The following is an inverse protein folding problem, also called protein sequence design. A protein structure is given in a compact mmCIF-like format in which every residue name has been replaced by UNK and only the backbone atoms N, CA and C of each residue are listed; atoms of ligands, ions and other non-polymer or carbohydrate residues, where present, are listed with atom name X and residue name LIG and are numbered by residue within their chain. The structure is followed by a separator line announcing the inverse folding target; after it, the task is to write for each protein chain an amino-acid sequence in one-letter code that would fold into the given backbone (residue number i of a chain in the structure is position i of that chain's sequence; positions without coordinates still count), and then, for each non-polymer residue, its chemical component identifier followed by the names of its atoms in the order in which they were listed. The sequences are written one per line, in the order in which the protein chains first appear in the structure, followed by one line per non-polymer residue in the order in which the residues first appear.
data_IF_787744481066
#
_entry.id   IF_787744481066
#
_cell.length_a   1.000
_cell.length_b   1.000
_cell.length_c   1.000
_cell.angle_alpha   90.00
_cell.angle_beta   90.00
_cell.angle_gamma   90.00
#
_symmetry.space_group_name_H-M   'P 1'
#
loop_
_entity.id
_entity.type
_entity.pdbx_description
1 polymer ?
#
# COMPACT_ATOMS: atom_id res chain seq x y z
N UNK A 1 -5.59 7.95 -27.97
CA UNK A 1 -4.75 8.24 -26.82
C UNK A 1 -6.05 9.05 -26.08
N UNK A 2 -6.45 7.74 -25.08
CA UNK A 2 -6.66 7.88 -23.45
C UNK A 2 -7.05 6.67 -23.32
N UNK A 3 -5.99 6.19 -23.36
CA UNK A 3 -5.88 4.65 -22.24
C UNK A 3 -5.53 5.03 -21.02
N UNK A 4 -6.18 5.15 -19.84
CA UNK A 4 -6.08 5.19 -18.24
C UNK A 4 -5.16 4.22 -18.04
N UNK A 5 -4.54 3.12 -18.24
CA UNK A 5 -4.06 2.08 -18.10
C UNK A 5 -2.66 2.88 -17.01
N UNK A 6 -1.78 3.64 -17.28
CA UNK A 6 -0.64 4.03 -16.71
C UNK A 6 -1.24 5.04 -15.15
N UNK A 7 -2.33 5.53 -15.34
CA UNK A 7 -3.08 6.24 -14.53
C UNK A 7 -4.06 5.34 -13.11
N UNK A 8 -4.55 4.37 -13.69
CA UNK A 8 -4.69 3.70 -13.05
C UNK A 8 -3.79 2.65 -12.03
N UNK A 9 -2.74 2.39 -12.58
CA UNK A 9 -1.86 1.59 -12.04
C UNK A 9 -1.27 2.55 -10.99
N UNK A 10 -0.69 3.99 -11.31
CA UNK A 10 -0.60 4.87 -10.73
C UNK A 10 -1.29 4.87 -9.12
N UNK A 11 -2.72 5.08 -9.10
CA UNK A 11 -3.82 5.25 -8.69
C UNK A 11 -4.05 4.23 -7.34
N UNK A 12 -3.70 3.30 -8.31
CA UNK A 12 -3.98 1.77 -7.24
C UNK A 12 -2.39 1.56 -6.54
N UNK A 13 -1.06 1.95 -7.08
CA UNK A 13 0.21 1.68 -6.29
C UNK A 13 0.01 2.85 -4.82
N UNK A 14 -0.45 3.94 -5.43
CA UNK A 14 -0.72 4.91 -4.58
C UNK A 14 -1.64 4.52 -2.94
N UNK A 15 -2.64 4.05 -3.48
CA UNK A 15 -3.86 3.37 -2.91
C UNK A 15 -2.88 2.28 -1.74
N UNK A 16 -1.84 1.58 -2.16
CA UNK A 16 -1.13 0.41 -2.18
C UNK A 16 -0.38 1.12 -0.49
N UNK A 17 0.72 2.14 -1.35
CA UNK A 17 1.17 3.00 -0.28
C UNK A 17 0.59 3.51 0.94
N UNK A 18 -0.44 3.82 0.55
CA UNK A 18 -0.96 5.03 1.65
C UNK A 18 -1.70 3.59 3.00
N UNK A 19 -2.24 2.78 2.22
CA UNK A 19 -2.34 1.74 3.18
C UNK A 19 -0.92 1.27 3.83
N UNK A 20 -0.30 1.20 3.60
CA UNK A 20 1.20 0.96 3.99
C UNK A 20 1.52 1.98 5.42
N UNK A 21 1.37 3.13 5.19
CA UNK A 21 1.36 4.40 5.74
C UNK A 21 0.11 4.32 7.33
N UNK A 22 -0.73 3.40 7.17
CA UNK A 22 -1.87 3.33 8.15
C UNK A 22 -1.43 2.25 8.89
N UNK A 23 -1.28 0.86 7.99
CA UNK A 23 -0.99 -0.51 8.80
C UNK A 23 0.35 0.20 9.71
N UNK A 24 1.03 0.84 9.52
CA UNK A 24 2.64 1.33 10.10
C UNK A 24 1.92 1.90 11.73
N UNK A 25 0.91 3.56 11.65
CA UNK A 25 0.24 3.71 12.59
C UNK A 25 -1.05 2.71 13.42
N UNK A 26 -2.08 1.98 12.74
CA UNK A 26 -2.87 1.46 13.28
C UNK A 26 -2.68 0.72 14.43
N UNK A 27 -1.27 -0.46 14.42
CA UNK A 27 -1.52 -1.21 15.45
C UNK A 27 -0.83 -0.36 17.09
N UNK A 28 -1.45 -0.28 17.77
CA UNK A 28 -0.87 -0.17 19.24
C UNK A 28 0.80 -0.54 19.38
N UNK A 29 1.31 0.25 20.00
CA UNK A 29 2.89 -0.23 20.17
C UNK A 29 3.20 -1.41 20.74
N UNK A 30 1.97 -2.54 21.42
CA UNK A 30 2.02 -3.66 21.62
C UNK A 30 2.49 -5.24 20.37
N UNK A 31 1.51 -4.38 19.30
CA UNK A 31 1.63 -5.54 18.40
C UNK A 31 3.00 -4.97 17.52
N UNK A 32 4.08 -6.00 17.02
CA UNK A 32 4.91 -5.70 16.07
C UNK A 32 4.17 -5.98 14.81
N UNK A 33 5.09 -4.58 13.71
CA UNK A 33 4.10 -4.60 12.65
C UNK A 33 5.30 -4.01 11.42
N UNK A 34 5.69 -4.72 10.80
CA UNK A 34 7.19 -4.70 9.91
C UNK A 34 6.14 -5.25 8.20
N UNK A 35 6.17 -4.07 7.48
CA UNK A 35 6.28 -3.78 6.56
C UNK A 35 6.96 -4.17 4.88
N UNK A 36 6.27 -5.27 4.57
CA UNK A 36 6.94 -5.94 3.46
C UNK A 36 6.84 -5.64 2.50
N UNK A 37 5.98 -5.17 1.32
CA UNK A 37 5.35 -5.51 0.42
C UNK A 37 5.81 -5.03 -0.74
N UNK A 38 5.93 -5.64 -1.75
CA UNK A 38 5.91 -5.63 -3.47
C UNK A 38 5.05 -6.04 -4.57
N UNK A 39 3.92 -6.69 -4.38
CA UNK A 39 2.62 -6.49 -5.36
C UNK A 39 2.47 -5.48 -6.31
N UNK A 40 2.96 -5.84 -7.53
CA UNK A 40 2.38 -5.07 -8.68
C UNK A 40 0.59 -4.47 -8.86
N UNK A 41 0.86 -3.57 -9.21
CA UNK A 41 -0.42 -3.47 -9.00
C UNK A 41 -1.47 -3.79 -10.06
N UNK A 42 -2.54 -4.78 -10.08
CA UNK A 42 -3.14 -5.52 -10.74
C UNK A 42 -4.75 -4.65 -10.79
N UNK A 43 -4.76 -3.85 -11.86
CA UNK A 43 -6.20 -3.76 -12.21
C UNK A 43 -7.40 -4.39 -11.92
N UNK A 44 -7.73 -5.38 -12.26
CA UNK A 44 -8.09 -6.54 -12.91
C UNK A 44 -8.58 -7.48 -11.57
N UNK A 45 -8.13 -7.19 -11.00
CA UNK A 45 -8.17 -8.24 -9.50
C UNK A 45 -9.36 -7.61 -8.96
N UNK A 46 -9.56 -6.07 -8.63
CA UNK A 46 -10.47 -5.38 -7.81
C UNK A 46 -10.35 -5.12 -6.50
N UNK A 47 -9.35 -5.44 -6.53
CA UNK A 47 -8.51 -4.67 -4.95
C UNK A 47 -7.39 -4.38 -4.71
N UNK A 48 -6.64 -3.22 -4.22
CA UNK A 48 -5.47 -3.01 -3.73
C UNK A 48 -4.80 -3.71 -2.52
N UNK A 49 -3.70 -4.02 -2.46
CA UNK A 49 -3.32 -5.30 -1.54
C UNK A 49 -1.84 -4.65 -0.69
N UNK A 50 -1.69 -4.74 0.33
CA UNK A 50 -0.68 -4.55 1.26
C UNK A 50 -0.08 -5.59 2.16
N UNK A 51 0.96 -6.01 2.04
CA UNK A 51 1.51 -7.14 2.91
C UNK A 51 2.35 -6.67 3.77
N UNK A 52 1.73 -7.40 5.33
CA UNK A 52 2.25 -7.07 6.66
C UNK A 52 2.76 -8.29 7.22
N UNK A 53 3.92 -8.61 7.69
CA UNK A 53 4.22 -9.26 9.34
C UNK A 53 3.97 -8.47 10.38
N UNK A 54 3.06 -9.19 10.83
CA UNK A 54 2.35 -8.63 11.83
C UNK A 54 3.02 -9.54 13.56
N UNK A 55 3.45 -10.65 13.29
CA UNK A 55 4.05 -11.28 13.92
C UNK A 55 2.72 -12.46 14.76
N UNK A 56 2.00 -12.34 14.48
CA UNK A 56 0.71 -13.33 15.25
C UNK A 56 0.39 -14.31 14.51
N UNK A 57 0.07 -15.40 14.29
CA UNK A 57 -0.92 -16.48 13.89
C UNK A 57 -2.22 -16.57 13.54
N UNK A 58 -2.49 -15.72 14.97
CA UNK A 58 -4.52 -16.31 14.77
C UNK A 58 -5.39 -14.49 14.61
N UNK A 59 -5.06 -13.94 13.84
CA UNK A 59 -5.54 -12.70 13.81
C UNK A 59 -6.37 -12.41 12.92
N UNK A 60 -7.95 -13.13 13.39
CA UNK A 60 -8.53 -13.06 12.04
C UNK A 60 -9.55 -11.38 12.52
N UNK A 61 -9.37 -10.69 11.53
CA UNK A 61 -9.85 -8.92 11.27
C UNK A 61 -11.72 -9.00 11.98
N UNK A 62 -11.87 -8.61 12.78
CA UNK A 62 -13.16 -7.83 12.75
C UNK A 62 -14.12 -6.86 11.72
N UNK A 63 -15.35 -6.86 11.51
CA UNK A 63 -15.51 -5.59 10.60
C UNK A 63 -15.02 -4.78 11.10
N UNK A 64 -15.37 -3.75 12.31
CA UNK A 64 -14.92 -3.31 13.09
C UNK A 64 -13.96 -2.72 13.32
N UNK A 65 -12.58 -3.35 13.24
CA UNK A 65 -11.31 -3.39 12.42
C UNK A 65 -10.70 -3.08 11.28
N UNK A 66 -11.78 -3.32 10.26
CA UNK A 66 -11.60 -3.10 8.93
C UNK A 66 -11.87 -1.79 8.71
N UNK A 67 -13.56 -2.09 9.29
CA UNK A 67 -14.28 -0.05 9.34
C UNK A 67 -13.11 1.19 9.84
N UNK A 68 -12.29 0.66 11.02
CA UNK A 68 -11.57 1.60 11.46
C UNK A 68 -10.12 1.99 10.82
N UNK A 69 -9.38 1.01 9.94
CA UNK A 69 -8.16 0.96 9.14
C UNK A 69 -8.69 1.92 7.96
N UNK A 70 -10.29 1.28 7.51
CA UNK A 70 -10.86 2.25 6.46
C UNK A 70 -10.91 4.04 6.90
N UNK A 71 -11.45 3.93 8.33
CA UNK A 71 -11.60 5.53 8.87
C UNK A 71 -10.10 5.85 8.33
N UNK A 72 -9.09 5.73 9.36
CA UNK A 72 -7.54 6.18 9.28
C UNK A 72 -7.14 6.59 7.26
N UNK A 73 -7.64 5.27 6.41
CA UNK A 73 -7.65 6.00 5.26
C UNK A 73 -8.24 7.23 4.82
N UNK A 74 -9.57 7.16 5.34
CA UNK A 74 -10.01 8.90 4.78
C UNK A 74 -9.74 10.01 5.48
N UNK A 75 -8.88 9.46 6.64
CA UNK A 75 -7.93 10.96 7.43
C UNK A 75 -6.86 10.91 6.80
N UNK A 76 -5.94 9.85 6.02
CA UNK A 76 -5.01 10.20 5.66
C UNK A 76 -5.05 11.28 4.32
N UNK A 77 -6.13 10.73 3.27
CA UNK A 77 -6.75 10.95 2.13
C UNK A 77 -7.06 12.88 2.70
N UNK A 78 -7.76 12.90 3.03
CA UNK A 78 -8.16 14.19 3.78
C UNK A 78 -6.42 15.39 3.90
N UNK A 79 -5.73 14.56 4.06
CA UNK A 79 -4.15 15.42 5.01
C UNK A 79 -4.11 16.06 3.70
N UNK A 80 -4.38 15.40 2.20
CA UNK A 80 -3.40 16.31 1.40
C UNK A 80 -2.04 16.27 0.98
N UNK A 81 -1.53 15.59 1.61
CA UNK A 81 0.22 14.96 1.37
C UNK A 81 0.75 15.17 0.32
N UNK A 82 1.32 15.54 -0.50
CA UNK A 82 2.01 15.49 -1.96
C UNK A 82 3.16 14.39 -1.81
N UNK A 83 2.73 13.45 -2.33
CA UNK A 83 4.19 12.56 -3.16
C UNK A 83 5.31 12.70 -3.50
N UNK A 84 6.42 12.83 -2.92
CA UNK A 84 7.57 13.38 -3.07
C UNK A 84 8.32 12.42 -3.68
N UNK A 85 8.80 12.15 -4.46
CA UNK A 85 9.48 10.98 -5.23
C UNK A 85 11.27 11.49 -5.29
N UNK A 86 12.25 10.83 -4.43
CA UNK A 86 13.35 10.96 -4.30
C UNK A 86 13.73 9.70 -5.04
N UNK A 87 15.30 10.09 -5.13
CA UNK A 87 15.80 8.95 -6.27
C UNK A 87 16.88 8.78 -5.59
N UNK A 88 17.79 7.84 -4.61
CA UNK A 88 19.28 7.59 -3.78
C UNK A 88 19.32 6.76 -4.00
N UNK A 89 20.73 6.45 -3.72
CA UNK A 89 21.75 5.45 -3.54
C UNK A 89 21.11 4.09 -2.81
N UNK A 90 21.54 2.83 -2.72
CA UNK A 90 21.01 1.78 -2.36
C UNK A 90 21.61 1.40 -1.09
N UNK A 91 22.87 1.91 -0.72
CA UNK A 91 23.53 1.95 0.41
C UNK A 91 22.38 3.33 1.25
N UNK A 92 22.09 3.95 0.96
CA UNK A 92 21.57 4.98 1.98
C UNK A 92 20.04 4.47 2.43
N UNK A 93 19.45 3.70 1.62
CA UNK A 93 18.27 3.15 1.28
C UNK A 93 18.48 2.06 1.92
N UNK A 94 19.16 1.07 2.11
CA UNK A 94 19.92 -0.27 2.92
C UNK A 94 20.25 0.93 4.09
N UNK A 95 20.63 1.80 4.43
CA UNK A 95 20.76 3.01 6.05
C UNK A 95 19.41 3.31 6.57
N UNK A 96 18.02 3.84 5.91
CA UNK A 96 17.15 4.28 5.75
C UNK A 96 15.80 3.18 6.68
N UNK A 97 16.01 1.93 5.71
CA UNK A 97 15.62 0.55 6.04
C UNK A 97 15.72 -0.43 6.71
N UNK A 98 16.81 0.02 7.60
CA UNK A 98 17.94 -1.21 8.39
C UNK A 98 17.25 -1.92 9.71
N UNK A 99 16.24 -1.62 10.09
CA UNK A 99 15.10 -1.94 10.79
C UNK A 99 14.37 -3.19 10.32
N UNK A 100 14.26 -3.07 8.68
CA UNK A 100 12.98 -3.79 8.17
C UNK A 100 13.73 -4.97 7.13
N UNK A 101 13.70 -5.74 7.45
CA UNK A 101 14.36 -7.38 6.64
C UNK A 101 14.09 -7.41 5.60
N UNK A 102 12.39 -7.39 5.32
CA UNK A 102 12.30 -7.71 3.51
C UNK A 102 12.63 -6.28 2.68
N UNK A 103 12.72 -5.06 3.17
CA UNK A 103 12.87 -3.89 2.77
C UNK A 103 14.92 -3.81 2.13
N UNK A 104 15.73 -4.70 3.39
CA UNK A 104 16.93 -4.84 3.30
C UNK A 104 17.20 -6.15 2.18
N UNK A 105 16.02 -7.12 2.34
CA UNK A 105 16.57 -7.77 1.00
C UNK A 105 15.85 -7.55 -0.40
N UNK A 106 15.06 -6.79 -0.78
CA UNK A 106 14.42 -5.90 -1.90
C UNK A 106 15.34 -4.71 -2.30
N UNK A 107 16.24 -4.02 -1.30
CA UNK A 107 17.12 -2.90 -2.01
C UNK A 107 18.23 -3.50 -2.90
N UNK A 108 19.07 -4.55 -2.97
CA UNK A 108 19.60 -4.71 -4.06
C UNK A 108 18.98 -5.13 -5.39
N UNK A 109 17.98 -5.92 -4.94
CA UNK A 109 17.77 -6.40 -6.48
C UNK A 109 16.52 -5.26 -6.95
N UNK A 110 15.52 -4.29 -6.72
CA UNK A 110 15.17 -3.33 -7.06
C UNK A 110 16.53 -2.10 -7.97
N UNK A 111 17.53 -2.13 -7.16
CA UNK A 111 18.83 -1.18 -7.65
C UNK A 111 19.51 -1.68 -8.54
N UNK A 112 19.99 -2.61 -8.72
CA UNK A 112 20.36 -3.77 -10.07
C UNK A 112 19.31 -3.44 -11.56
N UNK A 113 18.24 -3.03 -10.99
CA UNK A 113 17.01 -2.77 -12.31
C UNK A 113 16.78 -1.84 -12.44
N UNK A 114 17.63 -0.98 -11.92
CA UNK A 114 18.00 0.97 -12.76
C UNK A 114 18.64 1.34 -13.43
N UNK A 115 18.25 2.14 -14.10
CA UNK A 115 19.33 2.68 -15.02
C UNK A 115 20.86 2.97 -14.50
N UNK A 116 21.06 3.65 -13.20
CA UNK A 116 22.40 3.30 -12.82
C UNK A 116 22.59 2.41 -12.28
N UNK A 117 22.70 1.06 -12.19
CA UNK A 117 21.99 -0.35 -11.44
C UNK A 117 22.49 -0.15 -9.70
N UNK A 118 22.45 0.95 -9.36
CA UNK A 118 22.34 1.49 -7.96
C UNK A 118 21.79 2.41 -7.12
N UNK A 119 20.54 2.81 -7.56
CA UNK A 119 19.71 3.61 -8.18
C UNK A 119 18.49 2.91 -6.86
N UNK A 120 17.72 3.46 -5.83
CA UNK A 120 16.24 3.29 -5.38
C UNK A 120 15.36 3.98 -5.58
N UNK A 121 14.18 4.26 -5.85
CA UNK A 121 13.26 5.29 -6.07
C UNK A 121 12.64 4.94 -4.41
N UNK A 122 12.07 6.17 -3.68
CA UNK A 122 11.66 6.37 -2.48
C UNK A 122 10.57 7.31 -2.61
N UNK A 123 9.47 7.59 -2.06
CA UNK A 123 8.36 8.22 -1.85
C UNK A 123 8.04 8.68 -0.81
N UNK A 124 7.79 9.81 -0.35
CA UNK A 124 7.52 10.11 1.07
C UNK A 124 6.44 10.83 0.65
N UNK A 125 5.46 11.18 1.97
CA UNK A 125 4.26 10.99 1.90
C UNK A 125 3.71 11.64 3.48
N UNK A 126 4.09 13.15 3.69
CA UNK A 126 4.07 12.95 5.20
C UNK A 126 5.52 12.58 5.84
N UNK A 127 5.13 12.00 6.76
CA UNK A 127 6.36 11.49 7.81
C UNK A 127 6.43 9.83 7.41
N UNK A 128 5.31 9.47 6.23
CA UNK A 128 6.19 8.34 5.89
C UNK A 128 7.12 7.89 4.84
N UNK A 129 7.62 7.10 4.54
CA UNK A 129 8.56 6.89 3.53
C UNK A 129 8.84 5.32 2.74
N UNK A 130 8.44 4.97 1.95
CA UNK A 130 8.40 4.15 1.23
C UNK A 130 9.10 3.66 -0.38
N UNK A 131 9.53 2.14 -0.38
CA UNK A 131 10.16 2.25 -1.72
C UNK A 131 9.12 1.56 -2.77
N UNK A 132 9.16 2.52 -3.74
CA UNK A 132 8.30 2.11 -4.74
C UNK A 132 8.46 2.48 -6.28
N UNK A 133 8.46 1.46 -7.68
CA UNK A 133 8.67 1.15 -8.89
C UNK A 133 7.02 1.84 -9.17
N UNK A 134 7.43 2.95 -10.81
CA UNK A 134 6.57 3.88 -11.04
C UNK A 134 6.04 4.81 -10.53
N UNK A 135 5.24 5.73 -11.57
CA UNK A 135 4.87 6.47 -10.78
C UNK A 135 3.42 6.88 -9.90
N UNK A 136 3.67 7.54 -9.01
CA UNK A 136 2.19 7.67 -7.81
C UNK A 136 1.17 8.87 -8.91
N UNK A 137 0.57 9.04 -8.09
CA UNK A 137 -0.89 10.15 -8.06
C UNK A 137 0.29 11.45 -7.04
N UNK A 138 -0.44 12.46 -7.18
CA UNK A 138 0.67 13.59 -7.04
C UNK A 138 0.50 13.81 -5.72
N UNK A 139 -1.16 13.69 -5.13
CA UNK A 139 -1.07 13.66 -3.81
C UNK A 139 -2.29 12.87 -3.08
N UNK A 140 -2.46 12.61 -1.87
CA UNK A 140 -3.32 11.97 -0.97
C UNK A 140 -5.00 11.94 -1.08
N UNK A 141 -5.20 13.54 -1.24
CA UNK A 141 -6.87 14.10 -1.67
C UNK A 141 -7.35 13.50 -2.65
N UNK A 142 -6.77 13.08 -4.00
CA UNK A 142 -7.06 12.22 -4.95
C UNK A 142 -7.57 10.66 -4.95
N UNK A 143 -7.50 10.02 -3.54
CA UNK A 143 -8.00 9.16 -3.05
C UNK A 143 -9.70 9.56 -3.06
N UNK A 144 -10.57 8.93 -3.25
CA UNK A 144 -12.12 9.28 -2.99
C UNK A 144 -12.98 8.20 -2.16
N UNK A 145 -13.18 7.36 -2.18
CA UNK A 145 -14.14 6.27 -1.68
C UNK A 145 -13.05 5.16 -1.32
N UNK A 146 -13.02 5.01 -0.30
CA UNK A 146 -12.06 3.54 -0.10
C UNK A 146 -12.98 3.24 1.26
N UNK A 147 -12.55 1.36 1.19
CA UNK A 147 -13.07 0.48 1.80
C UNK A 147 -11.55 -0.37 2.21
N UNK A 148 -11.03 -0.77 3.03
CA UNK A 148 -10.20 -2.04 3.62
C UNK A 148 -11.06 -2.65 4.32
N UNK A 149 -11.31 -4.17 3.04
CA UNK A 149 -12.57 -5.53 3.00
C UNK A 149 -11.91 -6.55 3.39
N UNK A 150 -10.74 -6.55 3.49
CA UNK A 150 -10.28 -8.59 4.55
C UNK A 150 -8.65 -8.06 4.52
N UNK A 151 -8.61 -8.45 5.53
CA UNK A 151 -6.96 -9.47 5.79
C UNK A 151 -6.70 -10.53 5.53
N UNK A 152 -6.06 -11.50 4.19
CA UNK A 152 -5.77 -12.74 4.85
C UNK A 152 -4.79 -13.40 5.01
N UNK A 153 -4.27 -13.93 5.87
CA UNK A 153 -3.13 -15.31 5.99
C UNK A 153 -2.64 -15.83 4.74
N UNK A 154 -1.40 -15.22 4.61
CA UNK A 154 -0.70 -15.70 3.19
C UNK A 154 0.63 -16.68 4.11
N UNK A 155 1.23 -17.74 3.35
CA UNK A 155 2.06 -18.34 3.28
C UNK A 155 2.82 -18.01 2.70
N UNK A 156 4.46 -17.47 2.41
CA UNK A 156 5.45 -17.25 1.52
C UNK A 156 6.90 -18.07 1.76
N UNK A 157 7.62 -17.56 1.04
CA UNK A 157 9.27 -18.15 1.32
C UNK A 157 9.68 -17.12 2.19
N UNK A 158 8.88 -16.30 2.33
CA UNK A 158 9.78 -15.12 3.76
C UNK A 158 8.83 -15.34 5.38
N UNK A 159 7.93 -15.85 4.80
CA UNK A 159 7.16 -16.57 6.49
C UNK A 159 5.88 -16.17 6.55
N UNK A 160 4.49 -16.24 7.19
CA UNK A 160 3.50 -16.22 6.90
C UNK A 160 3.34 -14.14 7.38
N UNK A 161 2.80 -14.03 6.20
CA UNK A 161 2.14 -12.68 6.30
C UNK A 161 0.93 -12.72 6.02
N UNK A 162 0.06 -11.10 6.40
CA UNK A 162 -1.04 -10.74 6.40
C UNK A 162 -1.21 -10.04 4.80
N UNK A 163 -2.08 -10.13 4.14
CA UNK A 163 -2.36 -9.90 2.68
C UNK A 163 -3.32 -8.78 3.21
N UNK A 164 -3.21 -7.33 3.53
CA UNK A 164 -4.38 -6.79 3.28
C UNK A 164 -4.90 -6.32 2.65
N UNK A 165 -6.14 -6.35 2.27
CA UNK A 165 -7.18 -5.74 0.51
C UNK A 165 -7.80 -4.74 0.99
N UNK A 166 -8.14 -3.83 -0.09
CA UNK A 166 -8.89 -2.78 0.07
C UNK A 166 -9.39 -2.33 -1.44
N UNK A 167 -10.84 -1.29 -1.81
CA UNK A 167 -10.95 -1.12 -2.89
C UNK A 167 -11.08 0.51 -3.16
N UNK A 168 -10.96 1.22 -3.31
CA UNK A 168 -11.28 2.35 -3.63
C UNK A 168 -11.52 3.18 -5.09
N UNK A 169 -11.81 4.44 -5.14
CA UNK A 169 -12.25 5.07 -6.28
C UNK A 169 -11.88 7.08 -6.41
N UNK A 170 -11.04 7.05 -7.30
CA UNK A 170 -10.63 8.60 -7.53
C UNK A 170 -11.72 9.82 -6.54
N UNK A 171 -11.34 10.29 -6.18
CA UNK A 171 -12.38 11.51 -5.81
C UNK A 171 -13.39 12.11 -6.58
N UNK A 172 -13.09 12.28 -8.03
CA UNK A 172 -14.22 12.76 -9.13
C UNK A 172 -14.99 11.17 -9.71
N UNK A 173 -15.15 10.52 -9.11
CA UNK A 173 -15.78 9.19 -9.19
C UNK A 173 -16.59 8.87 -8.69
N UNK A 174 -17.88 8.97 -9.12
CA UNK A 174 -19.33 9.15 -8.12
C UNK A 174 -19.65 7.51 -8.35
N UNK A 175 -20.45 7.13 -7.69
CA UNK A 175 -21.06 5.93 -7.43
C UNK A 175 -21.57 5.57 -6.06
N UNK A 176 -22.82 4.82 -6.64
CA UNK A 176 -23.99 4.54 -5.45
C UNK A 176 -23.50 3.91 -4.58
N UNK A 177 -24.45 3.45 -3.49
CA UNK A 177 -23.83 2.50 -2.12
C UNK A 177 -23.84 1.16 -2.60
N UNK A 178 -24.99 0.77 -3.45
CA UNK A 178 -25.37 -0.50 -4.11
C UNK A 178 -24.13 -1.04 -5.01
N UNK A 179 -23.93 -0.17 -5.77
CA UNK A 179 -22.52 -0.48 -6.72
C UNK A 179 -21.66 -0.55 -6.21
N UNK A 180 -21.33 0.45 -5.28
CA UNK A 180 -19.98 0.45 -4.40
C UNK A 180 -19.77 -1.01 -4.03
N UNK A 181 -21.27 -1.36 -2.82
CA UNK A 181 -20.83 -2.65 -2.31
C UNK A 181 -20.34 -3.74 -3.17
N UNK A 182 -20.95 -3.84 -4.19
CA UNK A 182 -20.51 -4.93 -5.17
C UNK A 182 -19.13 -4.95 -5.46
N UNK A 183 -18.64 -3.94 -5.47
CA UNK A 183 -17.28 -3.48 -5.84
C UNK A 183 -16.28 -4.32 -4.19
N UNK A 184 -16.98 -3.80 -3.28
CA UNK A 184 -16.72 -4.29 -1.72
C UNK A 184 -16.42 -5.65 -1.67
N UNK A 185 -17.85 -6.24 -2.16
CA UNK A 185 -17.71 -7.79 -1.80
C UNK A 185 -16.84 -8.38 -3.21
N UNK A 186 -16.56 -8.16 -3.86
CA UNK A 186 -15.48 -8.32 -5.09
C UNK A 186 -14.32 -8.69 -4.56
N UNK A 187 -13.82 -7.14 -3.72
CA UNK A 187 -12.58 -6.86 -3.31
C UNK A 187 -12.13 -7.97 -1.63
N UNK A 188 -13.42 -8.65 -1.50
CA UNK A 188 -13.15 -9.44 -0.14
C UNK A 188 -12.20 -11.26 -1.00
N UNK A 189 -12.36 -10.93 -1.46
CA UNK A 189 -11.45 -12.36 -2.15
C UNK A 189 -9.98 -12.19 -2.31
N UNK A 190 -9.46 -13.27 -2.16
CA UNK A 190 -8.20 -13.27 -2.45
C UNK A 190 -7.55 -13.49 -4.30
#
# INVERSE_FOLDING_TARGET
QNDPFYANKAFWRSASVMLGAVLETAFKERIYVELCSFPSPNVRSGSFVYDVDLKISDWEPTKEELRVLSGEMVKLAMANHRFERLEVDASLALQMFSDNQFKKIQIPFIAAQSSSGNTVVLYKMGNFVEISCGPMISNTSHLGKVSITAAHPIETNKGHLYRIQGVALPKGFLLNHFAYSLLEKRAQKL
#
